data_IF_072731056345
#
_entry.id   IF_072731056345
#
_cell.length_a   1.000
_cell.length_b   1.000
_cell.length_c   1.000
_cell.angle_alpha   90.00
_cell.angle_beta   90.00
_cell.angle_gamma   90.00
#
_symmetry.space_group_name_H-M   'P 1'
#
loop_
_entity.id
_entity.type
_entity.pdbx_description
1 polymer ?
#
# COMPACT_ATOMS: atom_id res chain seq x y z
N UNK A 1 -37.47 1.86 45.15
CA UNK A 1 -36.91 1.64 43.46
C UNK A 1 -35.96 1.23 43.79
N UNK A 2 -35.19 0.22 42.70
CA UNK A 2 -34.14 -0.61 42.66
C UNK A 2 -33.07 -0.47 41.90
N UNK A 3 -32.27 0.85 42.37
CA UNK A 3 -30.98 1.04 41.55
C UNK A 3 -30.09 0.04 40.44
N UNK A 4 -30.31 -0.48 39.60
CA UNK A 4 -29.22 -1.85 39.63
C UNK A 4 -28.24 -1.28 39.14
N UNK A 5 -26.80 -0.73 39.68
CA UNK A 5 -25.81 -0.96 39.44
C UNK A 5 -25.79 -1.57 38.23
N UNK A 6 -24.75 -1.53 36.87
CA UNK A 6 -24.20 -1.96 36.05
C UNK A 6 -23.58 -2.73 36.62
N UNK A 7 -23.15 -4.13 36.01
CA UNK A 7 -22.49 -5.22 36.46
C UNK A 7 -20.66 -4.70 36.04
N UNK A 8 -20.03 -4.61 36.77
CA UNK A 8 -18.75 -5.01 37.08
C UNK A 8 -17.89 -5.06 36.42
N UNK A 9 -17.32 -4.67 35.19
CA UNK A 9 -16.25 -5.43 34.33
C UNK A 9 -14.78 -5.51 34.88
N UNK A 10 -14.31 -6.70 35.17
CA UNK A 10 -12.91 -6.60 35.80
C UNK A 10 -12.08 -6.52 35.23
N UNK A 11 -12.09 -6.96 33.93
CA UNK A 11 -10.78 -6.73 32.51
C UNK A 11 -11.85 -6.07 31.10
N UNK A 12 -10.49 -5.86 30.63
CA UNK A 12 -11.01 -5.29 29.31
C UNK A 12 -9.77 -5.19 28.22
N UNK A 13 -9.57 -5.90 27.45
CA UNK A 13 -8.06 -6.08 26.80
C UNK A 13 -8.62 -5.35 25.04
N UNK A 14 -8.09 -4.50 24.73
CA UNK A 14 -8.28 -3.95 23.43
C UNK A 14 -6.44 -3.64 22.63
N UNK A 15 -6.91 -5.01 21.56
CA UNK A 15 -5.50 -5.02 20.95
C UNK A 15 -5.43 -4.02 19.43
N UNK A 16 -4.55 -3.04 19.32
CA UNK A 16 -4.51 -2.47 18.30
C UNK A 16 -3.81 -2.94 17.19
N UNK A 17 -3.87 -3.09 16.14
CA UNK A 17 -2.70 -3.50 14.94
C UNK A 17 -2.16 -1.95 14.88
N UNK A 18 -0.95 -1.94 15.27
CA UNK A 18 -0.22 -0.71 14.29
C UNK A 18 0.30 -0.77 13.28
N UNK A 19 -0.83 0.09 12.26
CA UNK A 19 -0.16 0.11 10.75
C UNK A 19 0.52 0.93 10.74
N UNK A 20 1.52 0.82 10.48
CA UNK A 20 2.72 1.38 9.88
C UNK A 20 2.61 1.97 8.16
N UNK A 21 1.73 2.96 7.92
CA UNK A 21 1.73 3.29 6.44
C UNK A 21 3.32 3.32 5.87
N UNK A 22 4.06 2.45 5.17
CA UNK A 22 4.70 2.52 3.87
C UNK A 22 4.33 4.00 3.46
N UNK A 23 4.99 5.30 3.44
CA UNK A 23 4.87 6.27 3.42
C UNK A 23 4.00 6.26 2.10
N UNK A 24 3.01 7.61 1.18
CA UNK A 24 2.02 7.47 0.26
C UNK A 24 3.34 7.67 -1.14
N UNK A 25 4.41 7.54 -0.87
CA UNK A 25 5.31 7.68 -1.97
C UNK A 25 6.19 6.51 -1.84
N UNK A 26 6.00 5.67 -0.89
CA UNK A 26 6.80 4.25 -1.00
C UNK A 26 6.67 3.36 -1.79
N UNK A 27 7.06 3.03 -2.50
CA UNK A 27 7.14 1.57 -3.11
C UNK A 27 7.24 0.62 -2.77
N UNK A 28 6.14 -0.10 -3.38
CA UNK A 28 5.50 -1.62 -2.66
C UNK A 28 6.10 -2.75 -3.27
N UNK A 29 7.18 -3.40 -2.76
CA UNK A 29 7.51 -4.49 -3.55
C UNK A 29 5.88 -5.74 -3.48
N UNK A 30 6.40 -5.85 -5.33
CA UNK A 30 4.87 -7.36 -5.32
C UNK A 30 5.26 -8.55 -4.95
N UNK A 31 4.28 -8.95 -3.94
CA UNK A 31 4.43 -10.35 -3.24
C UNK A 31 4.80 -11.38 -4.52
N UNK A 32 5.57 -12.65 -4.13
CA UNK A 32 6.17 -13.29 -4.80
C UNK A 32 4.87 -13.88 -5.00
N UNK A 33 3.80 -14.09 -4.61
CA UNK A 33 2.70 -14.78 -5.11
C UNK A 33 1.71 -14.31 -6.19
N UNK A 34 2.23 -13.29 -6.54
CA UNK A 34 1.50 -12.73 -7.81
C UNK A 34 2.19 -13.37 -8.95
N UNK A 35 1.94 -13.27 -10.14
CA UNK A 35 2.13 -13.44 -11.34
C UNK A 35 2.39 -12.25 -11.88
N UNK A 36 4.33 -12.19 -11.43
CA UNK A 36 5.16 -10.69 -12.52
C UNK A 36 5.14 -11.16 -13.74
N UNK A 37 4.49 -12.42 -14.68
CA UNK A 37 3.90 -12.22 -16.02
C UNK A 37 2.89 -11.26 -16.82
N UNK A 38 1.51 -11.08 -15.72
CA UNK A 38 0.50 -10.24 -16.74
C UNK A 38 0.38 -9.07 -16.43
N UNK A 39 1.22 -8.14 -15.95
CA UNK A 39 1.52 -6.16 -15.71
C UNK A 39 0.31 -5.60 -15.55
N UNK A 40 -0.93 -6.20 -14.91
CA UNK A 40 -1.99 -5.74 -15.48
C UNK A 40 -1.71 -3.95 -14.58
N UNK A 41 -0.63 -4.13 -13.66
CA UNK A 41 0.40 -2.97 -12.99
C UNK A 41 1.09 -2.93 -13.05
N UNK A 42 1.60 -1.90 -13.59
CA UNK A 42 3.06 -1.89 -14.10
C UNK A 42 3.71 -0.46 -12.65
N UNK A 43 4.29 -1.49 -11.56
CA UNK A 43 4.75 -0.22 -11.18
C UNK A 43 6.07 0.55 -11.12
N UNK A 44 6.13 1.62 -11.93
CA UNK A 44 7.52 2.37 -12.17
C UNK A 44 8.41 2.22 -11.28
N UNK A 45 9.51 2.03 -10.89
CA UNK A 45 10.59 2.19 -10.47
C UNK A 45 11.30 3.29 -10.50
N UNK A 46 11.34 3.75 -8.95
CA UNK A 46 12.00 5.07 -8.68
C UNK A 46 12.43 5.64 -7.28
N UNK A 47 13.95 6.48 -7.58
CA UNK A 47 14.12 6.36 -6.46
C UNK A 47 13.80 7.88 -5.43
N UNK A 48 13.14 8.55 -6.02
CA UNK A 48 12.52 9.80 -5.44
C UNK A 48 10.81 9.30 -5.16
N UNK A 49 10.60 10.85 -4.28
CA UNK A 49 8.97 11.07 -3.96
C UNK A 49 7.73 10.95 -4.87
N UNK A 50 8.10 10.82 -6.37
CA UNK A 50 7.23 11.60 -7.42
C UNK A 50 6.61 10.02 -8.23
N UNK A 51 6.25 8.78 -7.17
CA UNK A 51 5.98 7.95 -8.17
C UNK A 51 4.62 7.81 -8.58
N UNK A 52 3.62 8.34 -7.92
CA UNK A 52 2.43 8.91 -8.76
C UNK A 52 2.38 9.64 -10.10
N UNK A 53 3.45 10.73 -10.30
CA UNK A 53 3.83 11.26 -11.57
C UNK A 53 4.52 10.43 -12.52
N UNK A 54 5.43 9.86 -12.15
CA UNK A 54 6.13 8.41 -12.83
C UNK A 54 5.31 7.25 -13.56
N UNK A 55 3.93 6.98 -12.31
CA UNK A 55 2.83 6.41 -12.48
C UNK A 55 1.72 6.98 -14.08
N UNK A 56 1.42 8.15 -13.90
CA UNK A 56 1.05 8.92 -15.08
C UNK A 56 1.74 9.03 -16.08
N UNK A 57 3.09 9.12 -16.34
CA UNK A 57 4.04 9.41 -17.44
C UNK A 57 4.23 8.16 -17.89
N UNK A 58 4.25 6.82 -17.68
CA UNK A 58 4.51 5.64 -17.82
C UNK A 58 3.30 4.97 -18.80
N UNK A 59 2.22 5.57 -18.41
CA UNK A 59 0.62 5.44 -19.39
C UNK A 59 0.46 6.62 -20.28
N UNK A 60 0.79 7.48 -20.33
CA UNK A 60 1.04 8.25 -21.35
C UNK A 60 1.99 7.84 -22.17
N UNK A 61 2.94 7.42 -21.95
CA UNK A 61 4.17 6.74 -22.80
C UNK A 61 4.82 5.55 -22.56
N UNK A 62 3.87 4.60 -23.02
CA UNK A 62 3.87 3.37 -22.66
C UNK A 62 5.34 2.33 -23.75
N UNK A 63 6.14 1.97 -23.02
CA UNK A 63 7.49 1.09 -23.57
C UNK A 63 6.96 -0.09 -23.97
N UNK A 64 7.58 -1.03 -24.66
CA UNK A 64 7.22 -2.65 -25.13
C UNK A 64 8.29 -3.28 -24.13
N UNK A 65 9.32 -2.14 -24.10
CA UNK A 65 10.50 -3.28 -23.09
C UNK A 65 11.01 -2.62 -22.01
N UNK A 66 11.02 -3.22 -20.88
CA UNK A 66 10.81 -2.84 -19.52
C UNK A 66 9.83 -1.82 -19.23
N UNK A 67 8.83 -2.19 -19.32
CA UNK A 67 7.40 -1.27 -18.98
C UNK A 67 8.08 -0.03 -17.27
N UNK A 68 8.70 -1.13 -16.67
CA UNK A 68 8.93 -0.91 -14.96
C UNK A 68 10.12 0.01 -14.80
N UNK A 69 10.89 0.71 -15.87
CA UNK A 69 12.07 1.09 -15.61
C UNK A 69 11.70 2.32 -16.01
N UNK A 70 11.89 3.40 -15.01
CA UNK A 70 12.19 4.94 -15.60
C UNK A 70 13.51 5.21 -16.71
N UNK A 71 13.14 5.74 -17.46
CA UNK A 71 14.32 5.87 -18.80
C UNK A 71 14.47 7.19 -18.59
N UNK A 72 13.22 8.31 -17.85
CA UNK A 72 13.69 9.76 -17.90
C UNK A 72 14.31 10.29 -16.45
#
# INVERSE_FOLDING_TARGET
MSDAYPEYIEEFSIEIADFNLIGPTAYISLSETLPKRNNGIINIQNDDDWCFGWSVLGALHPVKIHPERNLH
#
